data_IF_523581080447
#
_entry.id   IF_523581080447
#
_cell.length_a   1.000
_cell.length_b   1.000
_cell.length_c   1.000
_cell.angle_alpha   90.00
_cell.angle_beta   90.00
_cell.angle_gamma   90.00
#
_symmetry.space_group_name_H-M   'P 1'
#
loop_
_entity.id
_entity.type
_entity.pdbx_description
1 polymer ?
#
# COMPACT_ATOMS: atom_id res chain seq x y z
N UNK A 1 -14.14 8.00 26.31
CA UNK A 1 -13.21 9.32 26.66
C UNK A 1 -12.37 8.71 25.26
N UNK A 2 -11.22 7.83 25.88
CA UNK A 2 -9.63 7.80 24.47
C UNK A 2 -10.28 7.89 22.92
N UNK A 3 -11.33 6.95 22.45
CA UNK A 3 -11.73 7.14 21.26
C UNK A 3 -12.38 8.38 20.92
N UNK A 4 -13.23 9.11 21.33
CA UNK A 4 -13.45 10.78 20.87
C UNK A 4 -12.01 11.57 21.03
N UNK A 5 -11.17 10.94 21.38
CA UNK A 5 -9.62 12.16 20.98
C UNK A 5 -8.85 11.90 19.77
N UNK A 6 -8.86 10.28 19.48
CA UNK A 6 -8.65 9.62 17.99
C UNK A 6 -9.28 9.79 17.09
N UNK A 7 -10.12 9.95 17.25
CA UNK A 7 -10.82 10.76 15.40
C UNK A 7 -10.25 11.44 14.44
N UNK A 8 -10.17 11.22 13.55
CA UNK A 8 -9.81 12.14 12.28
C UNK A 8 -11.06 12.95 11.41
N UNK A 9 -10.68 14.15 11.74
CA UNK A 9 -11.25 14.74 10.89
C UNK A 9 -11.43 14.79 9.89
N UNK A 10 -12.27 15.07 8.60
CA UNK A 10 -11.88 14.90 7.10
C UNK A 10 -10.88 16.02 7.30
N UNK A 11 -10.81 17.09 7.09
CA UNK A 11 -9.39 18.07 6.86
C UNK A 11 -7.72 17.50 7.39
N UNK A 12 -7.85 16.42 8.15
CA UNK A 12 -6.60 15.46 8.83
C UNK A 12 -6.25 15.14 8.03
N UNK A 13 -6.92 14.41 6.57
CA UNK A 13 -6.55 13.58 5.81
C UNK A 13 -6.86 14.30 4.49
N UNK A 14 -7.44 15.10 3.93
CA UNK A 14 -7.22 16.29 2.98
C UNK A 14 -5.96 16.07 2.31
N UNK A 15 -6.08 15.92 1.22
CA UNK A 15 -5.18 16.32 0.21
C UNK A 15 -4.76 17.58 0.01
N UNK A 16 -5.33 18.69 0.15
CA UNK A 16 -5.45 19.90 0.16
C UNK A 16 -4.28 20.71 0.90
N UNK A 17 -3.12 21.61 0.03
CA UNK A 17 -2.28 21.54 0.95
C UNK A 17 -1.41 20.71 0.99
N UNK A 18 -1.71 19.18 1.14
CA UNK A 18 -0.35 18.66 1.78
C UNK A 18 -0.10 18.05 0.09
N UNK A 19 -0.95 17.63 -1.01
CA UNK A 19 -0.12 16.73 -1.98
C UNK A 19 -0.78 18.17 -3.28
N UNK A 20 0.02 18.02 -4.15
CA UNK A 20 0.15 18.81 -5.42
C UNK A 20 -1.09 18.66 -5.71
N UNK A 21 -2.13 19.06 -6.72
CA UNK A 21 -3.21 18.58 -7.11
C UNK A 21 -2.52 17.70 -8.90
N UNK A 22 -4.07 16.76 -8.86
CA UNK A 22 -3.33 16.43 -9.92
C UNK A 22 -4.23 17.53 -11.62
N UNK A 23 -3.05 16.94 -12.45
CA UNK A 23 -3.73 17.62 -14.08
C UNK A 23 -4.76 17.34 -14.38
N UNK A 24 -5.86 16.62 -14.18
CA UNK A 24 -7.01 16.19 -14.23
C UNK A 24 -7.63 16.33 -13.41
N UNK A 25 -8.76 16.97 -13.24
CA UNK A 25 -9.39 16.55 -11.98
C UNK A 25 -10.45 15.38 -11.88
N UNK A 26 -10.71 14.78 -13.10
CA UNK A 26 -11.19 13.42 -12.39
C UNK A 26 -10.15 12.22 -11.50
N UNK A 27 -8.59 12.37 -12.35
CA UNK A 27 -7.41 12.07 -11.41
C UNK A 27 -7.58 12.54 -10.02
N UNK A 28 -7.86 13.37 -9.44
CA UNK A 28 -7.97 14.39 -8.54
C UNK A 28 -9.44 13.71 -7.69
N UNK A 29 -10.11 13.78 -8.29
CA UNK A 29 -11.26 12.97 -7.53
C UNK A 29 -11.32 11.74 -7.23
N UNK A 30 -10.84 11.01 -7.51
CA UNK A 30 -10.57 9.25 -7.80
C UNK A 30 -9.91 9.50 -6.83
N UNK A 31 -8.30 10.14 -6.23
CA UNK A 31 -7.51 10.13 -4.92
C UNK A 31 -8.22 10.44 -3.86
N UNK A 32 -9.52 12.02 -4.08
CA UNK A 32 -10.18 12.03 -2.60
C UNK A 32 -11.04 11.36 -2.39
N UNK A 33 -11.88 10.91 -3.28
CA UNK A 33 -12.76 9.24 -2.94
C UNK A 33 -11.99 8.13 -2.31
N UNK A 34 -10.90 8.14 -2.59
CA UNK A 34 -9.91 7.07 -1.36
C UNK A 34 -9.48 7.36 -0.23
N UNK A 35 -9.03 8.74 -0.35
CA UNK A 35 -9.43 9.39 0.99
C UNK A 35 -10.24 9.47 2.23
N UNK A 36 -11.41 9.20 1.32
CA UNK A 36 -12.37 9.48 2.03
C UNK A 36 -13.05 8.72 2.54
N UNK A 37 -13.00 7.60 1.51
CA UNK A 37 -13.21 6.02 2.28
C UNK A 37 -12.50 5.21 3.18
N UNK A 38 -11.09 5.95 3.40
CA UNK A 38 -10.10 5.50 4.46
C UNK A 38 -10.86 5.85 5.59
N UNK A 39 -11.37 7.34 5.03
CA UNK A 39 -11.53 8.19 6.82
C UNK A 39 -12.45 7.53 7.29
N UNK A 40 -13.93 6.86 6.30
CA UNK A 40 -15.13 6.40 6.94
C UNK A 40 -14.92 5.41 7.68
N UNK A 41 -13.82 4.25 6.83
CA UNK A 41 -13.61 3.19 7.55
C UNK A 41 -12.91 3.34 9.15
N UNK A 42 -12.01 4.25 8.91
CA UNK A 42 -11.49 4.42 10.20
C UNK A 42 -12.25 4.77 11.38
N UNK A 43 -13.13 5.58 11.11
CA UNK A 43 -14.21 5.97 11.88
C UNK A 43 -15.00 5.29 12.64
N UNK A 44 -15.74 4.34 11.66
CA UNK A 44 -16.62 3.33 11.80
C UNK A 44 -16.17 2.35 12.74
N UNK A 45 -14.87 1.88 12.37
CA UNK A 45 -14.56 0.93 13.29
C UNK A 45 -13.54 1.78 14.67
N UNK A 46 -13.42 2.94 15.19
CA UNK A 46 -13.28 3.72 16.24
C UNK A 46 -14.56 3.51 17.41
N UNK A 47 -16.14 3.79 16.72
CA UNK A 47 -17.27 3.92 17.04
C UNK A 47 -17.76 2.84 17.89
N UNK A 48 -17.38 1.24 17.23
CA UNK A 48 -17.78 0.04 16.99
C UNK A 48 -16.75 -0.94 17.40
N UNK A 49 -17.55 -2.00 17.60
CA UNK A 49 -17.01 -3.60 17.51
C UNK A 49 -16.45 -3.97 16.01
N UNK A 50 -15.18 -4.63 16.22
CA UNK A 50 -14.72 -4.49 14.45
C UNK A 50 -14.94 -6.02 13.47
N UNK A 51 -15.32 -6.91 14.38
CA UNK A 51 -15.51 -8.41 13.58
C UNK A 51 -16.80 -8.25 12.65
N UNK A 52 -17.71 -7.42 12.92
CA UNK A 52 -19.10 -7.22 12.03
C UNK A 52 -19.01 -6.24 11.10
N UNK A 53 -17.93 -5.10 10.66
CA UNK A 53 -17.72 -4.59 10.14
C UNK A 53 -18.49 -4.39 8.66
N UNK A 54 -19.24 -3.33 8.11
CA UNK A 54 -19.75 -3.50 7.17
C UNK A 54 -19.76 -1.76 6.78
N UNK A 55 -19.52 -1.84 5.42
CA UNK A 55 -19.33 -0.29 4.62
C UNK A 55 -20.49 -0.36 3.33
N UNK A 56 -21.95 -0.67 3.84
CA UNK A 56 -22.77 -0.36 2.70
C UNK A 56 -23.13 0.57 1.78
N UNK A 57 -23.02 2.06 2.61
CA UNK A 57 -22.93 3.11 1.61
C UNK A 57 -21.66 3.46 0.84
N UNK A 58 -20.46 2.86 0.76
CA UNK A 58 -18.82 2.13 -0.04
C UNK A 58 -19.40 1.55 -1.02
N UNK A 59 -19.04 1.83 -2.54
CA UNK A 59 -19.20 1.49 -3.29
C UNK A 59 -17.67 0.70 -3.40
N UNK A 60 -18.05 -0.74 -3.90
CA UNK A 60 -17.48 -2.34 -3.33
C UNK A 60 -15.95 -1.80 -4.10
N UNK A 61 -15.51 -1.35 -5.03
CA UNK A 61 -14.26 -1.15 -5.35
C UNK A 61 -13.53 -0.09 -3.79
N UNK A 62 -13.94 1.15 -3.32
CA UNK A 62 -13.26 1.30 -2.35
C UNK A 62 -13.43 0.68 -0.49
N UNK A 63 -14.03 -0.09 -0.83
CA UNK A 63 -13.67 -0.52 0.65
C UNK A 63 -12.83 -0.95 1.08
N UNK A 64 -12.17 -1.61 0.41
CA UNK A 64 -10.42 -1.64 0.54
C UNK A 64 -9.97 -0.36 1.54
N UNK A 65 -9.93 0.33 0.84
CA UNK A 65 -9.17 1.91 1.58
C UNK A 65 -10.46 1.85 2.71
N UNK A 66 -11.45 1.64 3.31
CA UNK A 66 -12.14 1.76 4.31
C UNK A 66 -11.43 0.47 5.07
N UNK A 67 -11.40 -0.58 5.02
CA UNK A 67 -10.31 -1.83 5.66
C UNK A 67 -9.20 -1.08 5.69
N UNK A 68 -8.38 -0.53 5.18
CA UNK A 68 -7.20 0.25 5.68
C UNK A 68 -7.38 1.10 7.18
N UNK A 69 -8.58 1.92 6.62
CA UNK A 69 -8.79 2.96 7.58
C UNK A 69 -8.98 2.31 8.85
N UNK A 70 -9.97 1.26 9.02
CA UNK A 70 -10.65 0.80 10.11
C UNK A 70 -9.59 -0.16 10.79
N UNK A 71 -8.50 -0.97 10.33
CA UNK A 71 -7.11 -1.25 11.04
C UNK A 71 -6.38 -0.56 11.18
N UNK A 72 -6.01 0.81 11.16
CA UNK A 72 -5.48 1.72 11.99
C UNK A 72 -6.41 1.83 13.10
N UNK A 73 -7.78 2.16 13.13
CA UNK A 73 -7.91 2.82 14.43
C UNK A 73 -8.07 1.54 15.23
N UNK A 74 -8.18 0.25 14.79
CA UNK A 74 -8.48 -0.59 16.01
C UNK A 74 -6.59 -1.11 16.14
N UNK A 75 -6.04 -0.76 15.53
CA UNK A 75 -4.94 -1.12 15.93
C UNK A 75 -3.96 -0.01 16.97
N UNK A 76 -4.49 1.24 17.25
CA UNK A 76 -4.41 2.13 17.39
C UNK A 76 -5.09 2.19 19.34
N UNK A 77 -6.55 1.41 18.92
CA UNK A 77 -6.82 1.26 19.73
C UNK A 77 -6.29 0.03 20.95
N UNK A 78 -5.94 -1.24 20.22
CA UNK A 78 -5.17 -2.14 20.92
C UNK A 78 -4.08 -1.53 21.28
N UNK A 79 -2.95 -0.80 20.45
CA UNK A 79 -1.86 -0.03 21.54
C UNK A 79 -1.63 0.66 22.74
N UNK A 80 -3.49 1.33 22.12
CA UNK A 80 -3.65 2.18 23.75
C UNK A 80 -3.84 1.97 25.10
N UNK A 81 -4.82 0.42 24.16
CA UNK A 81 -5.45 -0.44 25.47
C UNK A 81 -4.47 -1.56 26.01
N UNK A 82 -3.66 -1.59 25.51
CA UNK A 82 -2.65 -2.63 26.10
C UNK A 82 -3.69 -4.04 25.73
N UNK A 83 -4.51 -4.09 24.61
CA UNK A 83 -5.30 -5.07 24.25
C UNK A 83 -4.49 -6.05 23.16
N UNK A 84 -3.65 -6.21 22.84
CA UNK A 84 -2.77 -7.20 22.63
C UNK A 84 -3.12 -7.64 20.89
N UNK A 85 -3.46 -6.61 20.17
CA UNK A 85 -4.02 -7.03 18.74
C UNK A 85 -5.16 -7.58 18.95
N UNK A 86 -5.89 -7.57 19.76
CA UNK A 86 -7.32 -8.54 19.76
C UNK A 86 -8.07 -7.84 19.07
N UNK A 87 -8.64 -6.73 18.55
CA UNK A 87 -9.30 -5.90 17.49
C UNK A 87 -9.10 -6.79 16.31
N UNK A 88 -8.09 -6.30 15.88
CA UNK A 88 -6.71 -6.40 14.72
C UNK A 88 -7.38 -7.63 14.50
N UNK A 89 -7.06 -8.74 15.15
CA UNK A 89 -7.19 -10.12 14.63
C UNK A 89 -8.71 -10.61 14.80
N UNK A 90 -9.66 -10.04 15.33
CA UNK A 90 -11.02 -10.15 15.42
C UNK A 90 -11.33 -9.54 13.79
N UNK A 91 -11.11 -8.30 13.66
CA UNK A 91 -11.24 -7.57 12.33
C UNK A 91 -10.78 -8.61 11.05
N UNK A 92 -9.79 -9.04 11.23
CA UNK A 92 -8.76 -9.76 10.24
C UNK A 92 -9.64 -10.96 10.16
N UNK A 93 -10.17 -11.93 11.22
CA UNK A 93 -11.00 -13.29 10.93
C UNK A 93 -12.09 -12.95 10.45
N UNK A 94 -12.97 -11.64 10.92
CA UNK A 94 -14.38 -11.35 10.63
C UNK A 94 -14.48 -10.81 8.82
N UNK A 95 -14.90 -9.56 8.98
CA UNK A 95 -15.35 -8.70 8.45
C UNK A 95 -14.33 -8.23 7.23
N UNK A 96 -12.70 -8.84 7.83
CA UNK A 96 -11.90 -8.10 6.86
C UNK A 96 -11.13 -9.25 6.53
N UNK A 97 -11.08 -10.29 6.45
CA UNK A 97 -10.61 -11.35 5.85
C UNK A 97 -10.26 -11.17 4.59
N UNK A 98 -11.11 -10.70 3.52
CA UNK A 98 -10.68 -10.70 2.12
C UNK A 98 -10.11 -9.24 1.89
N UNK A 99 -9.29 -8.51 3.09
CA UNK A 99 -8.89 -7.43 2.74
C UNK A 99 -7.23 -7.58 3.42
N UNK A 100 -7.04 -9.04 3.90
CA UNK A 100 -5.85 -9.01 4.47
C UNK A 100 -4.34 -8.20 4.64
N UNK A 101 -4.34 -8.25 3.42
CA UNK A 101 -3.10 -6.63 2.88
C UNK A 101 -3.30 -5.72 3.71
N UNK A 102 -4.26 -4.94 3.54
CA UNK A 102 -4.81 -3.84 3.28
C UNK A 102 -4.59 -3.59 5.49
N UNK A 103 -5.36 -4.86 6.02
CA UNK A 103 -5.09 -4.64 7.62
C UNK A 103 -3.85 -4.62 7.49
N UNK A 104 -2.60 -5.10 7.70
CA UNK A 104 -1.46 -5.16 7.77
C UNK A 104 -0.91 -3.72 7.53
N UNK A 105 -1.42 -3.37 6.47
CA UNK A 105 -0.96 -1.63 5.91
C UNK A 105 -1.25 -0.58 6.97
N UNK A 106 -2.72 -0.72 7.25
CA UNK A 106 -3.51 0.08 7.90
C UNK A 106 -2.88 0.05 9.33
N UNK A 107 -2.40 -1.41 10.07
CA UNK A 107 -1.55 -1.68 11.47
C UNK A 107 0.11 -0.59 11.28
N UNK A 108 0.67 -0.39 10.14
CA UNK A 108 1.64 0.00 10.16
C UNK A 108 0.91 1.53 10.00
N UNK A 109 -0.03 2.18 9.65
CA UNK A 109 -0.31 3.31 9.82
C UNK A 109 0.08 3.58 11.35
N UNK A 110 -1.28 2.88 12.12
CA UNK A 110 -0.69 3.24 13.54
C UNK A 110 0.58 3.35 14.38
N UNK A 111 1.07 1.85 14.01
CA UNK A 111 2.58 1.93 14.13
C UNK A 111 3.39 3.26 14.42
N UNK A 112 3.69 4.01 12.64
CA UNK A 112 4.12 5.41 12.57
C UNK A 112 3.62 6.36 13.52
N UNK A 113 1.99 6.09 13.45
CA UNK A 113 1.83 7.24 14.41
C UNK A 113 2.24 7.46 15.74
N UNK A 114 2.51 5.99 16.17
CA UNK A 114 2.67 5.66 17.74
C UNK A 114 4.17 5.92 17.90
N UNK A 115 5.01 6.01 16.88
CA UNK A 115 6.31 5.93 16.88
C UNK A 115 6.87 4.48 17.46
N UNK A 116 6.40 3.38 16.96
CA UNK A 116 6.75 2.50 17.14
C UNK A 116 7.04 1.64 16.19
N UNK A 117 7.75 0.20 16.23
CA UNK A 117 8.12 -1.15 15.21
C UNK A 117 6.56 -1.41 14.99
N UNK A 118 6.29 -1.84 13.73
CA UNK A 118 5.32 -3.33 14.02
C UNK A 118 5.82 -4.58 13.88
N UNK A 119 5.49 -5.02 15.57
CA UNK A 119 5.41 -6.60 15.94
C UNK A 119 4.70 -6.89 16.91
N UNK A 120 4.04 -6.09 17.91
CA UNK A 120 2.97 -6.50 18.50
C UNK A 120 1.82 -6.56 18.22
N UNK A 121 0.82 -8.08 18.26
CA UNK A 121 -0.36 -8.21 17.17
C UNK A 121 -0.68 -7.80 15.92
N UNK A 122 0.61 -7.92 15.62
CA UNK A 122 0.16 -7.70 13.69
C UNK A 122 0.46 -9.99 13.30
N UNK A 123 0.20 -10.81 14.17
CA UNK A 123 0.42 -12.05 14.09
C UNK A 123 -0.68 -12.68 14.34
N UNK A 124 -1.44 -12.28 12.64
CA UNK A 124 -3.16 -12.81 12.68
C UNK A 124 -3.13 -13.62 11.12
N UNK A 125 -2.06 -13.23 10.44
CA UNK A 125 -1.77 -14.23 9.03
C UNK A 125 -0.97 -14.77 9.13
N UNK A 126 -0.64 -15.28 7.85
CA UNK A 126 1.14 -15.58 7.51
C UNK A 126 1.46 -14.58 7.71
N UNK A 127 3.44 -14.68 8.30
CA UNK A 127 3.99 -14.20 8.90
C UNK A 127 4.93 -13.06 7.96
N UNK A 128 5.53 -13.43 6.69
CA UNK A 128 5.56 -12.99 5.89
C UNK A 128 4.61 -11.54 5.19
N UNK A 129 3.33 -11.49 5.66
CA UNK A 129 2.42 -10.41 5.29
C UNK A 129 2.72 -9.35 6.39
N UNK A 130 2.79 -9.68 7.45
CA UNK A 130 3.49 -9.12 8.84
C UNK A 130 4.05 -7.84 8.02
N UNK A 131 4.97 -8.21 7.40
CA UNK A 131 5.95 -6.65 6.53
C UNK A 131 5.17 -5.92 6.08
N UNK A 132 4.08 -6.13 5.30
CA UNK A 132 2.87 -5.10 4.73
C UNK A 132 2.84 -3.82 5.99
N UNK A 133 2.95 -4.17 6.92
CA UNK A 133 2.66 -2.93 8.54
C UNK A 133 3.99 -1.80 8.10
N UNK A 134 5.03 -2.74 7.64
CA UNK A 134 6.37 -1.35 7.21
C UNK A 134 5.82 -0.69 6.44
N UNK A 135 5.28 -1.38 5.25
CA UNK A 135 4.87 -0.62 4.07
C UNK A 135 3.38 0.42 4.51
N UNK A 136 3.11 0.35 4.98
CA UNK A 136 2.18 0.93 5.70
C UNK A 136 2.37 1.96 6.42
N UNK A 137 3.63 1.64 7.74
CA UNK A 137 4.25 2.86 8.36
C UNK A 137 5.06 3.51 7.65
N UNK A 138 5.63 3.53 6.14
CA UNK A 138 6.39 3.95 5.30
C UNK A 138 5.59 4.84 4.68
N UNK A 139 4.06 4.72 4.51
CA UNK A 139 3.21 5.35 3.56
C UNK A 139 2.86 6.28 4.62
N UNK A 140 2.42 5.92 5.98
CA UNK A 140 2.05 7.41 6.85
C UNK A 140 3.19 7.59 7.42
N UNK A 141 4.42 8.11 7.16
CA UNK A 141 5.57 8.72 7.26
C UNK A 141 5.56 9.81 6.09
N UNK A 142 5.66 9.28 4.92
CA UNK A 142 5.28 10.02 3.33
C UNK A 142 4.48 10.61 3.51
N UNK A 143 2.93 10.34 4.00
CA UNK A 143 2.15 10.96 3.61
C UNK A 143 1.72 11.98 4.61
N UNK A 144 1.81 11.98 6.13
CA UNK A 144 2.26 13.19 6.55
C UNK A 144 3.42 14.03 7.05
N UNK A 145 4.49 13.51 6.47
CA UNK A 145 5.70 14.56 6.72
C UNK A 145 6.46 14.17 4.72
N UNK A 146 5.54 14.54 4.05
CA UNK A 146 6.21 14.62 2.95
C UNK A 146 7.13 15.47 2.97
N UNK A 147 7.58 16.70 3.17
CA UNK A 147 8.71 17.65 3.20
C UNK A 147 10.49 16.68 3.61
N UNK A 148 9.68 16.15 4.52
CA UNK A 148 10.88 14.87 5.17
C UNK A 148 11.28 14.07 4.81
N UNK A 149 10.15 13.28 3.76
CA UNK A 149 10.53 12.16 3.39
C UNK A 149 11.15 11.94 2.03
N UNK A 150 10.58 13.23 1.25
CA UNK A 150 10.13 13.50 -0.44
C UNK A 150 11.92 14.64 -0.69
N UNK A 151 11.74 15.63 0.54
CA UNK A 151 12.27 16.58 -0.11
C UNK A 151 14.16 16.39 0.71
N UNK A 152 13.68 16.18 2.13
CA UNK A 152 15.00 16.00 2.86
C UNK A 152 15.43 14.26 2.76
N UNK A 153 14.44 13.63 1.99
CA UNK A 153 14.96 12.39 2.10
C UNK A 153 15.56 11.88 3.12
N UNK A 154 14.94 11.90 4.43
CA UNK A 154 14.89 11.97 5.92
C UNK A 154 14.41 10.35 6.54
N UNK A 155 15.79 9.41 6.57
CA UNK A 155 15.02 7.85 7.31
C UNK A 155 15.33 8.05 8.53
N UNK A 156 13.93 7.91 9.40
CA UNK A 156 13.34 7.78 11.21
C UNK A 156 14.22 6.78 11.20
N UNK A 157 14.92 6.47 12.54
CA UNK A 157 15.95 6.05 13.18
C UNK A 157 15.33 4.29 13.06
N UNK A 158 14.01 4.00 13.39
CA UNK A 158 13.22 2.97 13.53
C UNK A 158 13.23 2.15 12.03
N UNK A 159 13.28 2.86 10.60
CA UNK A 159 12.76 2.38 9.79
C UNK A 159 14.13 2.10 9.11
N UNK A 160 15.29 2.48 9.53
CA UNK A 160 16.50 1.98 9.09
C UNK A 160 17.02 0.58 8.64
N UNK A 161 17.99 0.22 8.12
CA UNK A 161 18.47 -0.63 8.05
C UNK A 161 17.37 -2.03 7.24
N UNK A 162 17.46 -3.49 7.45
CA UNK A 162 16.81 -4.25 6.82
C UNK A 162 15.42 -3.85 5.98
N UNK A 163 14.78 -3.10 6.93
CA UNK A 163 13.06 -3.01 6.89
C UNK A 163 13.53 -1.30 6.14
N UNK A 164 14.13 -1.14 5.65
CA UNK A 164 14.16 0.29 4.95
C UNK A 164 13.61 0.24 3.65
N UNK A 165 13.91 -0.62 2.49
CA UNK A 165 13.27 -1.21 1.65
C UNK A 165 11.86 -1.20 1.20
N UNK A 166 11.42 -1.99 2.59
CA UNK A 166 10.15 -2.43 2.89
C UNK A 166 9.15 -0.54 3.16
N UNK A 167 9.77 0.21 3.87
CA UNK A 167 9.01 1.41 4.30
C UNK A 167 9.48 2.11 2.99
N UNK A 168 10.49 2.25 2.62
CA UNK A 168 10.36 3.01 0.79
C UNK A 168 9.76 2.53 -0.25
N UNK A 169 8.97 1.37 -0.17
CA UNK A 169 7.73 1.50 -0.78
C UNK A 169 6.60 1.66 -0.52
N UNK A 170 6.55 1.92 1.04
CA UNK A 170 5.41 2.34 1.45
C UNK A 170 5.19 3.78 1.05
N UNK A 171 6.41 4.53 0.92
CA UNK A 171 7.11 5.62 0.47
C UNK A 171 6.96 6.50 -0.94
N UNK A 172 7.28 5.32 -1.46
CA UNK A 172 6.54 5.38 -3.44
C UNK A 172 5.24 5.17 -3.42
N UNK A 173 3.89 4.36 -2.65
CA UNK A 173 3.02 4.84 -2.67
C UNK A 173 2.69 5.66 -1.94
N UNK A 174 2.55 6.28 -1.15
CA UNK A 174 2.52 8.00 -0.74
C UNK A 174 2.54 8.91 -2.21
N UNK A 175 3.68 8.64 -2.57
CA UNK A 175 4.13 9.70 -3.76
C UNK A 175 3.37 10.23 -4.36
N UNK A 176 2.93 8.80 -4.88
CA UNK A 176 1.70 8.82 -5.62
C UNK A 176 0.69 10.03 -5.55
N UNK A 177 0.29 9.94 -4.45
CA UNK A 177 -1.23 10.72 -3.76
C UNK A 177 -0.13 12.17 -3.86
N UNK A 178 1.14 12.33 -3.22
CA UNK A 178 2.05 13.14 -3.19
C UNK A 178 1.88 14.38 -4.20
N UNK A 179 2.19 13.54 -5.00
CA UNK A 179 2.98 14.55 -7.38
C UNK A 179 0.91 14.44 -7.68
N UNK A 180 -0.17 13.57 -6.81
CA UNK A 180 -1.54 13.89 -7.45
C UNK A 180 -1.27 13.37 -8.80
N UNK A 181 -0.65 11.83 -8.79
CA UNK A 181 -0.09 10.80 -9.72
C UNK A 181 0.32 11.84 -11.04
N UNK A 182 1.00 12.77 -10.88
CA UNK A 182 1.48 13.48 -12.36
C UNK A 182 2.67 12.59 -12.09
N UNK A 183 3.45 12.10 -13.23
CA UNK A 183 4.21 10.94 -13.60
C UNK A 183 5.73 11.93 -13.86
N UNK A 184 5.90 13.11 -14.53
CA UNK A 184 7.37 13.52 -14.69
C UNK A 184 7.33 14.37 -13.56
N UNK A 185 6.70 14.97 -12.50
CA UNK A 185 6.89 15.08 -10.96
C UNK A 185 7.48 13.94 -9.93
N UNK A 186 6.66 12.73 -9.95
CA UNK A 186 7.06 11.15 -9.66
C UNK A 186 8.40 11.23 -9.92
N UNK A 187 8.73 10.71 -11.26
CA UNK A 187 10.08 10.82 -12.33
C UNK A 187 11.19 11.71 -11.27
N UNK A 188 10.87 13.28 -11.33
CA UNK A 188 12.04 14.29 -10.91
C UNK A 188 11.84 13.96 -9.37
N UNK A 189 11.26 13.87 -8.74
CA UNK A 189 11.28 13.35 -7.34
C UNK A 189 12.14 11.93 -6.81
N UNK A 190 11.53 10.83 -7.31
CA UNK A 190 12.74 9.47 -7.55
C UNK A 190 13.85 9.94 -7.68
N UNK A 191 14.06 10.69 -8.95
CA UNK A 191 15.18 11.26 -9.47
C UNK A 191 16.67 11.70 -8.68
N UNK A 192 15.89 12.61 -7.58
CA UNK A 192 16.69 13.13 -6.31
C UNK A 192 16.92 11.56 -5.21
N UNK A 193 16.44 10.65 -5.50
CA UNK A 193 16.68 9.64 -3.98
C UNK A 193 18.07 9.31 -4.41
N UNK A 194 19.03 8.80 -3.99
CA UNK A 194 20.52 7.69 -3.52
C UNK A 194 19.64 6.26 -4.24
N UNK A 195 20.49 6.03 -5.55
CA UNK A 195 20.35 5.28 -6.53
C UNK A 195 19.26 3.34 -5.60
N UNK A 196 20.16 3.33 -4.73
CA UNK A 196 19.77 2.18 -4.20
C UNK A 196 18.39 2.25 -3.39
N UNK A 197 17.11 3.37 -3.04
CA UNK A 197 16.29 3.50 -2.71
C UNK A 197 15.02 3.47 -4.16
N UNK A 198 15.53 4.03 -4.84
CA UNK A 198 15.12 4.48 -6.45
C UNK A 198 13.61 3.21 -6.67
N UNK A 199 14.27 1.77 -6.50
CA UNK A 199 14.13 0.63 -7.03
C UNK A 199 12.39 0.45 -6.13
N UNK A 200 12.66 0.87 -4.74
CA UNK A 200 11.73 0.58 -3.80
C UNK A 200 10.87 1.57 -3.68
N UNK A 201 10.58 2.67 -4.13
CA UNK A 201 9.82 4.13 -4.54
C UNK A 201 9.02 3.33 -6.30
N UNK A 202 9.47 3.10 -6.90
CA UNK A 202 9.15 2.27 -8.21
C UNK A 202 8.19 1.38 -8.07
N UNK A 203 8.68 0.68 -7.05
CA UNK A 203 7.60 -0.66 -6.60
C UNK A 203 6.26 0.00 -5.61
N UNK A 204 6.36 0.59 -4.70
CA UNK A 204 5.44 1.76 -4.29
C UNK A 204 4.44 1.90 -5.15
N UNK A 205 5.24 3.04 -6.46
CA UNK A 205 4.30 3.78 -7.25
C UNK A 205 3.71 3.03 -8.21
N UNK A 206 3.82 1.38 -8.72
CA UNK A 206 3.25 0.25 -9.16
C UNK A 206 2.24 -0.05 -8.58
N UNK A 207 2.17 -0.37 -7.19
CA UNK A 207 1.29 -0.53 -6.22
C UNK A 207 0.00 0.36 -6.63
N UNK A 208 0.36 1.68 -6.43
CA UNK A 208 -0.15 2.97 -5.98
C UNK A 208 -0.84 2.88 -7.38
N UNK A 209 -0.71 2.81 -8.55
CA UNK A 209 -1.15 3.13 -9.84
C UNK A 209 -2.12 1.72 -10.21
N UNK A 210 -1.74 0.40 -9.98
CA UNK A 210 -2.67 -0.45 -10.31
C UNK A 210 -3.90 -0.20 -9.50
N UNK A 211 -3.81 -0.06 -8.11
CA UNK A 211 -4.40 -0.23 -6.97
C UNK A 211 -5.96 0.76 -7.48
N UNK A 212 -5.43 1.86 -7.10
CA UNK A 212 -6.45 3.10 -7.62
C UNK A 212 -6.78 3.29 -8.48
N UNK A 213 -6.17 2.86 -10.08
CA UNK A 213 -6.77 3.12 -11.04
C UNK A 213 -7.00 4.09 -11.55
N UNK A 214 -6.55 5.27 -10.93
CA UNK A 214 -6.59 6.44 -11.31
C UNK A 214 -5.97 6.99 -12.28
N UNK A 215 -5.83 6.39 -13.23
CA UNK A 215 -4.43 6.79 -14.21
C UNK A 215 -4.73 6.07 -15.47
N UNK A 216 -4.92 6.44 -16.94
CA UNK A 216 -4.98 4.87 -17.66
C UNK A 216 -4.46 5.23 -18.84
N UNK A 217 -4.43 4.67 -20.06
CA UNK A 217 -4.22 4.80 -21.20
C UNK A 217 -2.44 5.21 -21.51
N UNK A 218 -2.60 6.69 -22.09
CA UNK A 218 -1.47 6.99 -22.38
C UNK A 218 -0.53 7.58 -20.66
N UNK A 219 -1.04 7.65 -20.04
CA UNK A 219 -0.64 8.23 -18.68
C UNK A 219 0.37 7.13 -18.05
N UNK A 220 -0.62 5.52 -18.63
CA UNK A 220 0.52 4.63 -17.96
C UNK A 220 1.76 4.57 -18.70
N UNK A 221 1.57 4.80 -20.00
CA UNK A 221 3.36 4.42 -20.94
C UNK A 221 4.14 5.39 -20.11
N UNK A 222 4.03 6.88 -20.48
CA UNK A 222 4.47 8.11 -19.41
C UNK A 222 5.05 7.04 -18.44
N UNK A 223 4.42 6.31 -17.44
CA UNK A 223 5.05 5.84 -16.15
C UNK A 223 5.83 4.75 -16.54
N UNK A 224 5.42 3.80 -17.16
CA UNK A 224 6.87 2.48 -17.64
C UNK A 224 8.08 3.17 -18.71
N UNK A 225 8.07 4.46 -19.36
CA UNK A 225 8.93 5.16 -19.99
C UNK A 225 9.84 5.83 -18.59
N UNK A 226 9.21 6.53 -17.75
CA UNK A 226 9.97 7.29 -16.66
C UNK A 226 10.28 6.26 -15.84
N UNK A 227 9.92 4.70 -15.48
CA UNK A 227 10.26 3.67 -14.17
C UNK A 227 11.78 3.16 -15.41
N UNK A 228 11.95 3.54 -16.47
CA UNK A 228 13.20 2.76 -17.03
C UNK A 228 14.40 2.85 -16.28
N UNK A 229 14.97 1.12 -16.56
CA UNK A 229 15.76 0.38 -15.21
C UNK A 229 15.24 0.36 -14.28
N UNK A 230 13.39 0.13 -13.66
CA UNK A 230 12.83 -0.21 -12.50
C UNK A 230 11.72 -0.65 -12.91
N UNK A 231 11.32 -0.96 -14.38
CA UNK A 231 10.22 -1.81 -14.64
C UNK A 231 9.79 -3.09 -14.04
N UNK A 232 10.50 -4.30 -13.78
CA UNK A 232 10.61 -4.58 -13.00
C UNK A 232 9.58 -4.86 -11.61
N UNK A 233 10.25 -3.76 -10.73
CA UNK A 233 9.78 -3.08 -9.38
C UNK A 233 8.73 -2.34 -9.77
N UNK A 234 8.36 -1.79 -10.53
CA UNK A 234 6.73 -1.33 -10.80
C UNK A 234 6.14 -2.50 -11.11
N UNK A 235 6.24 -3.62 -11.72
CA UNK A 235 5.58 -4.62 -12.09
C UNK A 235 4.89 -5.09 -11.05
N UNK A 236 5.92 -5.54 -10.18
CA UNK A 236 6.42 -6.14 -8.80
C UNK A 236 5.03 -5.48 -7.86
N UNK A 237 4.95 -4.47 -7.95
CA UNK A 237 4.48 -3.35 -7.20
C UNK A 237 2.95 -3.03 -7.90
N UNK A 238 2.61 -3.34 -9.28
CA UNK A 238 1.26 -3.89 -9.93
C UNK A 238 0.58 -5.65 -9.54
N UNK A 239 1.61 -5.84 -9.10
CA UNK A 239 0.93 -7.76 -8.86
C UNK A 239 0.82 -7.73 -7.42
N UNK A 240 1.19 -6.89 -6.61
CA UNK A 240 0.30 -6.63 -5.24
C UNK A 240 -0.86 -6.54 -5.12
N UNK A 241 -1.16 -5.01 -5.91
CA UNK A 241 -2.06 -4.65 -6.18
C UNK A 241 -3.02 -5.65 -6.94
N UNK A 242 -2.76 -6.23 -7.78
CA UNK A 242 -3.79 -7.08 -9.22
C UNK A 242 -3.61 -7.87 -7.52
N UNK A 243 -3.19 -8.94 -6.80
CA UNK A 243 -3.42 -9.88 -5.84
C UNK A 243 -4.41 -9.37 -4.33
N UNK A 244 -4.53 -8.14 -4.43
CA UNK A 244 -4.91 -7.51 -3.48
C UNK A 244 -6.55 -7.83 -3.90
N UNK A 245 -6.54 -7.17 -5.04
CA UNK A 245 -8.22 -7.23 -6.12
C UNK A 245 -9.14 -8.41 -6.01
N UNK A 246 -7.86 -9.17 -6.56
CA UNK A 246 -8.33 -10.85 -7.07
C UNK A 246 -8.65 -10.84 -5.80
N UNK A 247 -7.87 -11.08 -4.45
CA UNK A 247 -8.49 -11.43 -3.10
C UNK A 247 -9.47 -10.88 -2.47
N UNK A 248 -10.34 -9.02 -2.58
CA UNK A 248 -11.50 -8.84 -2.08
C UNK A 248 -12.57 -9.35 -3.32
N UNK A 249 -12.14 -10.05 -4.26
CA UNK A 249 -13.10 -10.48 -5.46
C UNK A 249 -14.33 -8.68 -6.34
N UNK A 250 -13.00 -8.14 -6.17
CA UNK A 250 -13.19 -6.83 -6.82
C UNK A 250 -12.22 -6.38 -7.47
N UNK A 251 -12.68 -6.13 -9.09
CA UNK A 251 -11.82 -5.65 -9.82
C UNK A 251 -12.18 -4.81 -10.62
N UNK A 252 -12.08 -3.41 -10.27
CA UNK A 252 -12.39 -2.03 -10.72
C UNK A 252 -11.67 -2.33 -12.88
N UNK A 253 -12.31 -1.96 -13.40
CA UNK A 253 -11.96 -1.97 -14.90
C UNK A 253 -10.15 -1.11 -15.29
N UNK A 254 -10.00 0.25 -14.02
CA UNK A 254 -9.19 1.29 -14.35
C UNK A 254 -8.01 0.14 -13.20
N UNK A 255 -8.26 -0.53 -12.32
CA UNK A 255 -7.18 -1.33 -12.08
C UNK A 255 -7.15 -2.63 -13.07
N UNK A 256 -7.62 -2.96 -13.74
CA UNK A 256 -7.06 -4.43 -14.53
C UNK A 256 -6.16 -3.53 -15.24
N UNK A 257 -7.18 -2.55 -16.45
CA UNK A 257 -6.31 -1.83 -17.44
C UNK A 257 -5.05 -1.12 -16.94
N UNK A 258 -4.79 -0.95 -15.96
CA UNK A 258 -3.76 -0.47 -15.01
C UNK A 258 -2.40 -1.65 -14.45
N UNK A 259 -3.32 -2.88 -14.50
CA UNK A 259 -2.29 -3.86 -14.04
C UNK A 259 -1.70 -4.32 -15.43
N UNK A 260 -2.72 -4.94 -16.51
CA UNK A 260 -2.56 -5.37 -17.89
C UNK A 260 -1.27 -4.39 -18.66
N UNK A 261 -1.38 -2.99 -18.58
CA UNK A 261 -0.53 -2.10 -19.15
C UNK A 261 0.86 -2.19 -18.55
N UNK A 262 1.10 -2.11 -16.95
CA UNK A 262 2.21 -1.91 -15.77
C UNK A 262 2.82 -3.65 -16.15
N UNK A 263 2.15 -4.83 -15.64
CA UNK A 263 2.63 -6.00 -16.13
C UNK A 263 2.86 -6.43 -17.35
N UNK A 264 1.66 -6.70 -18.40
CA UNK A 264 2.13 -6.68 -19.79
C UNK A 264 0.76 -7.89 -19.51
N UNK A 265 0.13 -8.45 -18.01
CA UNK A 265 -0.80 -9.89 -18.19
C UNK A 265 -1.93 -9.31 -17.64
N UNK A 266 -3.03 -10.47 -17.24
CA UNK A 266 -4.32 -10.03 -16.61
C UNK A 266 -4.14 -9.83 -15.26
N UNK A 267 -4.97 -9.24 -14.90
CA UNK A 267 -4.79 -9.36 -12.96
C UNK A 267 -4.28 -10.61 -12.13
N UNK A 268 -5.28 -11.81 -12.64
CA UNK A 268 -4.89 -13.08 -12.26
C UNK A 268 -4.08 -13.35 -12.50
N UNK A 269 -3.25 -13.89 -13.45
CA UNK A 269 -1.34 -13.97 -13.31
C UNK A 269 -1.03 -13.39 -12.86
N UNK A 270 -1.30 -12.18 -12.88
CA UNK A 270 -0.10 -11.25 -12.07
C UNK A 270 -0.27 -11.74 -10.65
N UNK A 271 -1.34 -11.64 -10.21
CA UNK A 271 -1.78 -11.88 -8.32
C UNK A 271 -0.73 -13.57 -8.37
N UNK A 272 -0.90 -14.68 -9.10
CA UNK A 272 -0.70 -15.90 -9.29
C UNK A 272 1.09 -15.70 -9.14
N UNK A 273 1.48 -15.09 -10.08
CA UNK A 273 2.84 -14.01 -9.61
C UNK A 273 3.42 -14.58 -8.23
N UNK A 274 2.87 -13.40 -7.75
CA UNK A 274 2.56 -13.55 -5.55
C UNK A 274 2.32 -14.43 -5.09
N UNK A 275 1.64 -15.72 -5.51
CA UNK A 275 1.14 -16.89 -4.73
C UNK A 275 2.28 -17.53 -4.82
N UNK A 276 2.79 -17.54 -6.28
CA UNK A 276 4.02 -18.49 -6.48
C UNK A 276 5.64 -18.01 -5.79
N UNK A 277 5.65 -17.00 -5.89
CA UNK A 277 6.58 -16.33 -5.21
C UNK A 277 6.71 -16.40 -3.55
N UNK A 278 5.56 -16.48 -3.21
CA UNK A 278 5.02 -16.33 -1.78
C UNK A 278 5.59 -17.56 -1.20
N UNK A 279 5.00 -19.22 -2.20
CA UNK A 279 4.92 -20.62 -1.70
C UNK A 279 6.98 -20.96 -1.37
N UNK A 280 7.21 -20.00 -1.94
CA UNK A 280 9.07 -20.06 -2.19
C UNK A 280 9.46 -19.34 -0.53
N UNK A 281 9.07 -17.96 -0.77
CA UNK A 281 9.17 -17.43 0.02
C UNK A 281 9.32 -18.10 1.61
N UNK A 282 8.01 -18.73 1.95
CA UNK A 282 7.90 -19.10 3.13
C UNK A 282 8.51 -20.47 3.72
N UNK A 283 9.65 -20.64 2.73
CA UNK A 283 10.65 -21.83 3.37
C UNK A 283 11.48 -21.25 4.34
N UNK A 284 12.13 -20.07 4.04
CA UNK A 284 12.61 -19.38 4.85
C UNK A 284 12.75 -18.58 6.04
N UNK A 285 13.44 -18.47 7.17
CA UNK A 285 13.19 -17.82 8.37
C UNK A 285 12.06 -16.15 8.15
N UNK A 286 11.43 -16.04 9.12
CA UNK A 286 10.34 -14.92 9.16
C UNK A 286 11.63 -13.58 8.96
N UNK A 287 11.79 -12.73 7.88
CA UNK A 287 12.75 -11.96 7.85
C UNK A 287 12.82 -11.05 6.89
N UNK A 288 13.10 -9.54 7.13
CA UNK A 288 13.35 -9.01 5.73
C UNK A 288 13.60 -9.15 4.21
N UNK A 289 14.62 -10.30 4.53
CA UNK A 289 15.18 -10.44 3.32
C UNK A 289 14.63 -12.25 2.67
N UNK A 290 13.74 -12.85 3.32
CA UNK A 290 12.72 -13.52 3.11
C UNK A 290 11.49 -12.86 2.24
N UNK A 291 11.07 -11.57 2.83
CA UNK A 291 10.20 -10.81 2.03
C UNK A 291 10.79 -9.76 0.70
N UNK A 292 11.54 -9.98 0.80
CA UNK A 292 13.06 -9.34 -0.31
C UNK A 292 12.43 -10.54 -1.51
N UNK A 293 13.06 -11.73 -0.79
CA UNK A 293 12.77 -12.91 -2.10
C UNK A 293 11.52 -13.38 -2.59
N UNK A 294 10.20 -12.76 -1.71
CA UNK A 294 8.69 -12.82 -2.64
C UNK A 294 9.13 -11.55 -2.96
N UNK A 295 9.53 -10.50 -2.98
CA UNK A 295 9.70 -9.28 -3.96
C UNK A 295 10.28 -10.17 -5.40
N UNK A 296 11.54 -10.30 -4.98
CA UNK A 296 12.48 -10.85 -6.35
C UNK A 296 11.58 -12.09 -7.36
N UNK A 297 10.81 -13.34 -6.47
CA UNK A 297 10.32 -14.38 -7.38
C UNK A 297 9.55 -13.45 -8.53
N UNK A 298 8.41 -12.64 -7.83
CA UNK A 298 7.70 -12.06 -8.27
C UNK A 298 8.25 -10.76 -9.75
N UNK A 299 9.58 -10.52 -9.72
CA UNK A 299 9.91 -9.84 -10.25
C UNK A 299 10.69 -10.76 -11.55
N UNK A 300 11.30 -11.99 -11.08
CA UNK A 300 11.59 -12.96 -11.95
C UNK A 300 10.57 -13.61 -13.15
N UNK A 301 9.34 -13.65 -12.41
CA UNK A 301 8.62 -14.06 -13.25
C UNK A 301 7.96 -13.40 -14.31
N UNK A 302 7.74 -12.06 -14.02
CA UNK A 302 7.82 -11.04 -14.92
C UNK A 302 9.17 -10.90 -16.22
N UNK A 303 9.95 -11.17 -15.94
CA UNK A 303 10.73 -10.58 -16.44
C UNK A 303 11.19 -12.15 -17.75
N UNK A 304 10.85 -13.38 -17.04
CA UNK A 304 10.72 -14.65 -17.87
C UNK A 304 9.86 -14.34 -18.67
N UNK A 305 8.71 -13.59 -18.71
CA UNK A 305 7.36 -13.04 -19.39
C UNK A 305 7.46 -12.17 -20.75
N UNK A 306 8.32 -11.54 -20.05
CA UNK A 306 8.59 -9.86 -20.89
C UNK A 306 9.93 -10.45 -21.92
N UNK A 307 10.42 -11.27 -21.88
CA UNK A 307 11.83 -12.05 -22.19
C UNK A 307 11.63 -13.19 -23.12
N UNK A 308 10.15 -13.72 -23.27
CA UNK A 308 9.30 -14.81 -23.81
C UNK A 308 10.27 -16.19 -23.75
N UNK A 309 10.80 -16.43 -22.65
CA UNK A 309 10.93 -17.89 -22.10
C UNK A 309 10.12 -18.58 -21.33
N UNK A 310 9.23 -18.82 -22.80
CA UNK A 310 8.54 -19.87 -22.41
C UNK A 310 9.24 -21.10 -22.03
N UNK A 311 8.93 -21.52 -20.72
CA UNK A 311 9.08 -23.24 -20.12
C UNK A 311 7.92 -23.67 -20.57
#
# INVERSE_FOLDING_TARGET
>A
MIRRMLAIGPRKLALEGRCHPAEAPETQRALEEVVKAFAVGYNTALAGPTGELTFPDLPRELRGFAFEGAAMSTALVDQLTMGGGRGLRELAAGAGERYIHLIHVGAGWAYARLRRRPWAGTEFAHPLLGWLAWDGWGFHQAFFHPQAVFVRQAVERRGRGSVQPIRDQGAGRALWFYAGANVARIAGIIGGFPAGRRRDLWAGIGLAAAYTGARQGPAVDELLTAADGYRDHLAQGAAFAAKARVLSGVMPSGCAAAVEAITGVDAETAADWTDGALSHAIRFPDSPDAYEMWRAGIRDAWNLRAHGVAS
#
